data_IF_005585757644
#
_entry.id   IF_005585757644
#
_cell.length_a   1.000
_cell.length_b   1.000
_cell.length_c   1.000
_cell.angle_alpha   90.00
_cell.angle_beta   90.00
_cell.angle_gamma   90.00
#
_symmetry.space_group_name_H-M   'P 1'
#
loop_
_entity.id
_entity.type
_entity.pdbx_description
1 polymer ?
#
# COMPACT_ATOMS: atom_id res chain seq x y z
N UNK A 1 37.16 38.51 60.17
CA UNK A 1 36.63 37.87 60.06
C UNK A 1 35.05 37.82 59.75
N UNK A 2 34.53 37.85 58.65
CA UNK A 2 33.43 37.48 58.66
C UNK A 2 33.15 36.41 56.63
N UNK A 3 33.80 35.77 56.99
CA UNK A 3 34.14 34.69 55.69
C UNK A 3 33.42 33.76 55.83
N UNK A 4 31.59 33.32 56.42
CA UNK A 4 31.60 32.24 56.66
C UNK A 4 30.01 31.78 56.24
N UNK A 5 29.60 33.02 55.47
CA UNK A 5 27.91 32.93 54.77
C UNK A 5 28.15 33.19 53.26
N UNK A 6 28.59 33.31 52.62
CA UNK A 6 28.24 32.85 51.24
C UNK A 6 28.35 31.32 50.87
N UNK A 7 26.88 30.98 51.42
CA UNK A 7 26.53 29.64 51.61
C UNK A 7 25.71 29.64 50.02
N UNK A 8 26.60 29.07 48.63
CA UNK A 8 25.70 28.13 47.85
C UNK A 8 24.67 28.77 47.06
N UNK A 9 24.11 29.58 47.35
CA UNK A 9 23.16 30.11 46.20
C UNK A 9 23.57 29.97 44.75
N UNK A 10 24.87 29.39 44.20
CA UNK A 10 24.80 29.23 42.74
C UNK A 10 25.53 27.67 42.42
N UNK A 11 25.28 27.09 43.13
CA UNK A 11 25.59 25.20 43.38
C UNK A 11 23.83 24.85 43.12
N UNK A 12 22.91 25.64 42.41
CA UNK A 12 21.78 24.46 42.54
C UNK A 12 22.07 25.03 40.81
N UNK A 13 21.26 23.53 40.22
CA UNK A 13 20.88 23.60 38.78
C UNK A 13 20.30 24.70 38.34
N UNK A 14 20.61 25.37 37.34
CA UNK A 14 20.10 26.24 36.67
C UNK A 14 18.57 25.81 36.55
N UNK A 15 17.80 27.03 36.69
CA UNK A 15 16.18 26.93 36.81
C UNK A 15 15.54 26.72 35.40
N UNK A 16 14.49 25.95 35.42
CA UNK A 16 14.34 25.08 33.64
C UNK A 16 14.05 26.00 32.84
N UNK A 17 13.58 27.22 33.31
CA UNK A 17 12.92 28.19 32.07
C UNK A 17 14.53 28.80 31.66
N UNK A 18 15.68 28.79 32.33
CA UNK A 18 17.46 29.13 32.14
C UNK A 18 17.70 28.51 30.78
N UNK A 19 17.38 26.86 31.30
CA UNK A 19 18.29 25.84 30.44
C UNK A 19 17.22 25.65 29.67
N UNK A 20 15.80 26.24 29.20
CA UNK A 20 15.44 26.01 27.81
C UNK A 20 15.60 27.21 27.22
N UNK A 21 15.76 28.78 27.78
CA UNK A 21 16.30 29.61 26.72
C UNK A 21 17.64 29.27 26.37
N UNK A 22 18.50 28.37 27.16
CA UNK A 22 19.72 28.61 26.49
C UNK A 22 20.20 27.12 25.85
N UNK A 23 18.99 26.24 25.25
CA UNK A 23 18.93 25.29 24.30
C UNK A 23 19.03 25.77 22.73
N UNK A 24 20.36 25.14 22.54
CA UNK A 24 20.48 25.50 21.01
C UNK A 24 19.45 24.54 20.25
N UNK A 25 19.11 25.55 19.24
CA UNK A 25 17.30 25.30 18.12
C UNK A 25 18.05 24.14 17.48
N UNK A 26 17.51 23.46 17.41
CA UNK A 26 17.37 21.91 16.92
C UNK A 26 17.35 22.45 14.95
N UNK A 27 18.35 21.32 13.96
CA UNK A 27 18.33 21.37 13.06
C UNK A 27 17.54 20.38 12.12
N UNK A 28 16.71 21.58 11.57
CA UNK A 28 15.21 21.22 11.08
C UNK A 28 15.47 19.70 9.97
N UNK A 29 16.93 19.52 9.64
CA UNK A 29 16.75 18.39 9.08
C UNK A 29 17.40 17.12 9.89
N UNK A 30 17.76 17.69 11.01
CA UNK A 30 17.88 16.05 11.66
C UNK A 30 16.48 15.57 12.39
N UNK A 31 15.83 16.56 12.66
CA UNK A 31 14.17 16.40 13.29
C UNK A 31 13.50 15.80 12.14
N UNK A 32 13.74 16.06 10.90
CA UNK A 32 13.03 15.40 9.39
C UNK A 32 13.26 13.95 9.28
N UNK A 33 14.80 13.52 9.74
CA UNK A 33 14.97 12.50 9.65
C UNK A 33 14.97 11.10 10.49
N UNK A 34 14.79 12.11 12.27
CA UNK A 34 14.59 11.40 13.23
C UNK A 34 12.95 11.01 12.73
N UNK A 35 11.93 12.22 12.02
CA UNK A 35 10.61 11.64 11.92
C UNK A 35 10.09 10.53 10.86
N UNK A 36 11.10 10.45 9.88
CA UNK A 36 11.28 9.24 8.74
C UNK A 36 11.41 8.17 9.26
N UNK A 37 12.83 8.17 10.17
CA UNK A 37 13.05 6.89 10.91
C UNK A 37 11.99 6.09 12.14
N UNK A 38 11.45 7.41 13.16
CA UNK A 38 10.28 6.78 13.67
C UNK A 38 9.18 6.20 13.03
N UNK A 39 8.23 6.82 11.05
CA UNK A 39 7.36 6.33 10.28
C UNK A 39 7.94 5.12 10.47
N UNK A 40 9.12 5.04 10.11
CA UNK A 40 9.82 3.39 9.54
C UNK A 40 9.67 2.76 10.68
N UNK A 41 9.66 2.51 11.81
CA UNK A 41 9.93 1.54 13.04
C UNK A 41 8.52 1.55 13.39
N UNK A 42 7.08 2.53 13.51
CA UNK A 42 6.43 2.69 14.07
C UNK A 42 5.41 1.70 12.78
N UNK A 43 5.35 1.88 11.27
CA UNK A 43 5.28 0.73 10.44
C UNK A 43 5.72 -0.58 9.97
N UNK A 44 6.68 -0.98 11.17
CA UNK A 44 7.33 -2.55 11.28
C UNK A 44 6.39 -2.85 12.26
N UNK A 45 6.39 -2.31 13.52
CA UNK A 45 5.84 -2.34 14.67
C UNK A 45 4.26 -2.64 14.29
N UNK A 46 3.59 -1.49 13.65
CA UNK A 46 2.13 -2.08 13.32
C UNK A 46 1.54 -3.39 12.78
N UNK A 47 2.71 -3.16 11.81
CA UNK A 47 2.49 -4.64 10.65
C UNK A 47 3.53 -5.94 10.90
N UNK A 48 3.82 -5.60 11.97
CA UNK A 48 5.19 -7.09 12.29
C UNK A 48 5.89 -7.54 11.68
N UNK A 49 6.85 -6.61 11.10
CA UNK A 49 7.48 -6.51 9.47
C UNK A 49 8.77 -7.41 9.72
N UNK A 50 8.59 -8.62 9.48
CA UNK A 50 9.90 -9.27 10.01
C UNK A 50 11.35 -9.13 8.74
N UNK A 51 12.66 -9.13 9.57
CA UNK A 51 13.62 -9.29 8.80
C UNK A 51 14.01 -7.59 8.01
N UNK A 52 13.57 -6.96 8.51
CA UNK A 52 13.93 -5.23 8.17
C UNK A 52 14.97 -4.87 9.23
N UNK A 53 15.89 -3.83 8.72
CA UNK A 53 16.91 -3.84 9.44
C UNK A 53 16.68 -1.70 9.13
N UNK A 54 15.78 -0.99 10.23
CA UNK A 54 15.34 0.03 10.09
C UNK A 54 16.11 1.06 10.03
N UNK A 55 17.30 0.71 10.31
CA UNK A 55 18.75 2.13 9.59
C UNK A 55 19.33 1.27 8.74
N UNK A 56 19.16 0.15 7.98
CA UNK A 56 19.41 0.21 6.88
C UNK A 56 18.91 0.83 5.68
N UNK A 57 17.78 1.17 5.73
CA UNK A 57 17.09 1.94 4.78
C UNK A 57 17.80 3.58 5.06
N UNK A 58 18.63 3.89 5.19
CA UNK A 58 18.96 5.24 5.35
C UNK A 58 20.76 5.06 4.93
N UNK A 59 21.05 6.34 4.02
CA UNK A 59 22.57 6.73 3.76
C UNK A 59 23.48 6.50 4.81
N UNK A 60 24.46 5.90 4.55
CA UNK A 60 26.11 6.99 5.89
C UNK A 60 25.33 8.27 6.32
N UNK A 61 25.60 9.05 6.16
CA UNK A 61 25.41 10.19 6.69
C UNK A 61 24.10 10.30 7.54
N UNK A 62 22.82 9.93 7.12
CA UNK A 62 21.77 10.02 8.19
C UNK A 62 21.83 9.02 9.48
N UNK A 63 22.61 7.96 8.90
CA UNK A 63 23.44 7.07 10.54
C UNK A 63 24.26 7.81 11.33
N UNK A 64 24.81 8.64 10.71
CA UNK A 64 25.99 9.18 11.83
C UNK A 64 25.09 10.56 12.52
N UNK A 65 24.13 10.33 12.13
CA UNK A 65 22.91 11.63 13.34
C UNK A 65 22.09 11.09 13.88
N UNK A 66 21.82 10.29 13.57
CA UNK A 66 20.66 9.75 14.55
C UNK A 66 21.07 9.15 16.23
N UNK A 67 22.42 9.31 16.34
CA UNK A 67 22.31 8.91 17.68
C UNK A 67 23.29 10.79 18.39
N UNK A 68 23.37 11.43 17.65
CA UNK A 68 23.52 12.79 17.88
C UNK A 68 22.43 14.07 18.41
N UNK A 69 22.73 14.82 19.37
CA UNK A 69 22.48 16.17 19.73
C UNK A 69 21.38 16.47 18.36
N UNK A 70 20.35 17.13 18.77
CA UNK A 70 19.26 17.59 17.68
C UNK A 70 19.73 19.09 17.34
N UNK A 71 21.27 19.53 17.62
CA UNK A 71 21.61 20.51 17.19
C UNK A 71 22.96 20.47 16.13
N UNK A 72 23.00 19.45 16.26
CA UNK A 72 24.07 19.07 15.04
C UNK A 72 24.19 19.08 14.04
N UNK A 73 24.93 20.14 13.33
CA UNK A 73 25.27 20.22 12.23
C UNK A 73 25.79 19.65 11.25
N UNK A 74 25.47 18.20 10.30
CA UNK A 74 26.69 17.92 9.35
C UNK A 74 26.40 18.98 8.66
N UNK A 75 27.53 19.03 8.15
CA UNK A 75 28.21 19.43 6.29
C UNK A 75 27.89 18.75 5.82
N UNK A 76 26.40 19.13 4.65
CA UNK A 76 25.85 18.16 3.25
C UNK A 76 26.87 18.31 2.78
N UNK A 77 27.46 16.67 2.27
CA UNK A 77 27.97 16.54 1.65
C UNK A 77 26.84 16.02 0.77
N UNK A 78 26.74 16.34 -0.21
CA UNK A 78 26.20 15.50 -1.86
C UNK A 78 26.60 13.87 -1.67
N UNK A 79 25.85 13.27 -1.04
CA UNK A 79 26.24 11.57 -0.81
C UNK A 79 25.28 11.25 -2.19
N UNK A 80 26.16 10.87 -3.36
CA UNK A 80 25.24 10.17 -4.50
C UNK A 80 24.41 9.00 -3.77
N UNK A 81 23.07 9.12 -3.92
CA UNK A 81 22.25 8.36 -3.28
C UNK A 81 22.69 6.93 -4.12
N UNK A 82 22.64 5.75 -3.57
CA UNK A 82 22.84 4.45 -4.35
C UNK A 82 21.98 4.03 -4.80
N UNK A 83 21.93 3.31 -6.30
CA UNK A 83 20.66 2.39 -6.60
C UNK A 83 20.40 1.37 -5.75
N UNK A 84 20.89 0.85 -4.95
CA UNK A 84 20.95 -0.64 -4.39
C UNK A 84 19.99 0.00 -2.63
N UNK A 85 20.15 0.87 -2.26
CA UNK A 85 19.34 1.60 -1.40
C UNK A 85 17.94 2.24 -1.87
N UNK A 86 17.72 2.64 -3.17
CA UNK A 86 16.53 2.68 -3.46
C UNK A 86 15.76 1.68 -3.85
N UNK A 87 16.57 0.77 -4.01
CA UNK A 87 15.67 -0.51 -4.33
C UNK A 87 15.07 -1.00 -3.09
N UNK A 88 15.55 -1.22 -1.89
CA UNK A 88 15.70 -1.72 -0.80
C UNK A 88 14.32 -1.30 0.00
N UNK A 89 14.83 0.25 -0.27
CA UNK A 89 13.65 1.38 0.29
C UNK A 89 12.29 1.05 -0.58
N UNK A 90 12.51 0.92 -2.02
CA UNK A 90 10.96 0.45 -2.44
C UNK A 90 10.61 -0.94 -2.22
N UNK A 91 11.26 -1.63 -2.31
CA UNK A 91 10.95 -2.93 -1.61
C UNK A 91 10.01 -2.76 -0.21
N UNK A 92 10.58 -2.40 1.00
CA UNK A 92 10.13 -1.70 2.10
C UNK A 92 8.64 -1.28 1.92
N UNK A 93 8.78 -0.01 0.73
CA UNK A 93 7.29 0.68 1.20
C UNK A 93 6.34 -0.22 0.53
N UNK A 94 6.70 -0.52 -0.60
CA UNK A 94 5.46 -2.06 -1.43
C UNK A 94 4.87 -2.85 -0.22
N UNK A 95 6.11 -3.61 0.29
CA UNK A 95 5.46 -4.19 1.98
C UNK A 95 4.57 -3.75 2.33
N UNK A 96 5.11 -2.76 2.94
CA UNK A 96 4.43 -1.82 3.57
C UNK A 96 3.22 -1.33 3.16
N UNK A 97 2.87 -1.12 1.67
CA UNK A 97 1.88 -0.82 1.27
C UNK A 97 0.72 -2.31 1.36
N UNK A 98 1.14 -3.30 0.80
CA UNK A 98 0.41 -4.42 0.69
C UNK A 98 -0.16 -4.49 2.23
N UNK A 99 0.59 -4.71 3.58
CA UNK A 99 0.34 -4.45 4.93
C UNK A 99 -0.88 -3.54 5.32
N UNK A 100 -1.16 -1.93 4.84
CA UNK A 100 -2.19 -1.57 4.56
C UNK A 100 -3.37 -2.42 4.41
N UNK A 101 -3.26 -2.23 3.03
CA UNK A 101 -4.17 -3.27 1.84
C UNK A 101 -5.24 -4.67 3.47
N UNK A 102 -4.48 -5.37 3.52
CA UNK A 102 -4.54 -6.44 4.36
C UNK A 102 -4.86 -6.37 5.70
N UNK A 103 -4.53 -5.18 6.27
CA UNK A 103 -4.99 -4.73 7.54
C UNK A 103 -6.56 -4.14 7.62
N UNK A 104 -7.34 -4.43 6.01
CA UNK A 104 -8.71 -3.70 5.87
C UNK A 104 -9.20 -4.99 6.38
N UNK A 105 -10.49 -4.69 6.30
CA UNK A 105 -11.97 -6.46 7.12
C UNK A 105 -11.57 -6.82 5.02
N UNK A 106 -11.73 -8.09 5.36
CA UNK A 106 -12.09 -8.86 3.48
C UNK A 106 -13.35 -8.84 3.62
N UNK A 107 -13.81 -8.64 2.49
CA UNK A 107 -15.34 -8.68 2.23
C UNK A 107 -15.94 -10.02 2.32
N UNK A 108 -16.98 -10.10 3.52
CA UNK A 108 -17.29 -11.28 3.97
C UNK A 108 -18.45 -11.68 2.31
N UNK A 109 -18.94 -12.78 2.49
CA UNK A 109 -19.93 -13.31 1.30
C UNK A 109 -21.52 -12.63 1.66
N UNK A 110 -22.45 -12.24 0.84
CA UNK A 110 -23.43 -11.24 1.24
C UNK A 110 -24.32 -12.74 1.72
N UNK A 111 -24.44 -13.01 3.00
CA UNK A 111 -25.31 -14.56 3.00
C UNK A 111 -25.60 -14.52 4.57
N UNK A 112 -25.79 -13.22 5.10
CA UNK A 112 -26.11 -12.95 6.62
C UNK A 112 -27.25 -11.20 6.66
N UNK A 113 -28.05 -11.14 6.57
CA UNK A 113 -28.36 -9.53 7.51
C UNK A 113 -28.62 -9.57 9.05
N UNK A 114 -26.93 -9.21 8.98
CA UNK A 114 -26.92 -9.04 10.33
C UNK A 114 -27.55 -8.22 10.83
N UNK A 115 -28.16 -8.24 11.81
CA UNK A 115 -28.98 -7.39 12.31
C UNK A 115 -28.50 -6.24 13.47
N UNK A 116 -27.53 -5.92 13.34
CA UNK A 116 -26.67 -4.73 14.39
C UNK A 116 -26.19 -3.58 12.85
N UNK A 117 -26.84 -3.09 12.45
CA UNK A 117 -26.47 -2.34 11.33
C UNK A 117 -25.84 -0.94 12.14
N UNK A 118 -26.26 -0.67 12.76
CA UNK A 118 -25.65 0.85 13.65
C UNK A 118 -23.99 0.77 14.27
N UNK A 119 -24.12 -0.55 14.49
CA UNK A 119 -22.32 -0.41 15.01
C UNK A 119 -21.23 -0.59 14.11
N UNK A 120 -21.62 -1.94 13.30
CA UNK A 120 -20.82 -1.81 12.53
C UNK A 120 -20.18 -1.08 11.22
N UNK A 121 -20.70 0.13 11.02
CA UNK A 121 -20.68 1.01 9.58
C UNK A 121 -19.51 1.96 10.69
N UNK A 122 -19.30 2.16 12.00
CA UNK A 122 -18.42 2.75 12.17
C UNK A 122 -17.22 2.36 12.71
N UNK A 123 -16.58 1.21 12.97
CA UNK A 123 -16.02 0.80 12.86
C UNK A 123 -15.11 0.57 11.95
N UNK A 124 -16.00 0.03 10.77
CA UNK A 124 -15.73 -0.55 9.49
C UNK A 124 -14.68 1.15 8.81
N UNK A 125 -15.66 2.76 9.01
CA UNK A 125 -14.96 3.77 8.86
C UNK A 125 -13.96 3.88 9.39
N UNK A 126 -13.76 4.03 10.69
CA UNK A 126 -12.83 3.61 11.68
C UNK A 126 -11.32 3.08 10.99
N UNK A 127 -11.42 1.60 10.65
CA UNK A 127 -10.42 1.07 9.69
C UNK A 127 -9.61 1.70 8.20
N UNK A 128 -10.51 2.33 7.52
CA UNK A 128 -9.96 2.84 6.13
C UNK A 128 -9.72 4.29 6.96
N UNK A 129 -9.99 5.13 7.69
CA UNK A 129 -9.54 6.05 7.72
C UNK A 129 -7.95 5.51 8.44
N UNK A 130 -8.03 5.07 9.30
CA UNK A 130 -6.71 4.62 9.59
C UNK A 130 -5.76 4.11 8.59
N UNK A 131 -6.07 2.65 7.62
CA UNK A 131 -5.79 2.31 6.32
C UNK A 131 -5.00 3.77 5.68
N UNK A 132 -5.82 4.63 5.26
CA UNK A 132 -5.67 5.79 4.34
C UNK A 132 -4.29 6.68 5.40
N UNK A 133 -4.65 6.81 6.61
CA UNK A 133 -3.54 7.59 7.11
C UNK A 133 -2.06 6.85 6.80
N UNK A 134 -2.27 5.70 7.27
CA UNK A 134 -0.82 4.61 7.24
C UNK A 134 -0.31 4.80 5.69
N UNK A 135 -1.29 4.58 4.82
CA UNK A 135 -0.70 5.13 3.39
C UNK A 135 0.02 6.13 2.62
N UNK A 136 -0.91 7.10 3.56
CA UNK A 136 0.07 8.22 3.28
C UNK A 136 1.18 8.66 4.37
N UNK A 137 1.19 8.10 5.49
CA UNK A 137 2.73 8.11 5.73
C UNK A 137 3.93 7.43 4.78
N UNK A 138 3.50 6.17 4.34
CA UNK A 138 4.15 5.51 2.93
C UNK A 138 4.68 6.25 2.03
N UNK A 139 3.49 7.31 1.46
CA UNK A 139 4.09 8.20 0.40
C UNK A 139 4.42 9.56 1.17
N UNK A 140 4.65 9.92 2.23
CA UNK A 140 5.42 11.05 2.76
C UNK A 140 6.81 10.43 3.22
N UNK A 141 7.25 8.94 3.51
CA UNK A 141 8.65 8.41 3.12
C UNK A 141 8.99 8.26 1.42
N UNK A 142 8.17 7.87 1.28
CA UNK A 142 8.46 8.03 -0.43
C UNK A 142 9.31 9.28 -1.29
N UNK A 143 8.56 10.30 -0.87
CA UNK A 143 8.60 12.06 -1.39
C UNK A 143 10.15 11.89 -0.44
N UNK A 144 10.47 12.01 1.06
CA UNK A 144 11.71 11.83 1.44
C UNK A 144 12.48 11.25 1.06
N UNK A 145 12.61 10.22 0.58
CA UNK A 145 13.64 9.42 -0.32
C UNK A 145 13.60 9.52 -1.97
N UNK A 146 12.30 10.30 -1.81
CA UNK A 146 12.98 11.12 -4.06
C UNK A 146 12.68 9.71 -4.34
N UNK A 147 11.42 8.59 -4.39
CA UNK A 147 10.68 7.41 -4.95
C UNK A 147 10.02 7.80 -6.06
N UNK A 148 9.64 6.81 -6.55
CA UNK A 148 8.21 6.71 -8.12
C UNK A 148 7.41 6.38 -6.93
N UNK A 149 6.40 7.91 -6.95
CA UNK A 149 4.89 7.55 -6.02
C UNK A 149 3.88 6.79 -6.76
N UNK A 150 4.52 6.89 -8.29
CA UNK A 150 3.31 6.18 -9.02
C UNK A 150 3.39 4.72 -9.04
N UNK A 151 4.28 3.80 -8.50
CA UNK A 151 5.03 2.76 -8.45
C UNK A 151 4.32 1.95 -7.17
N UNK A 152 4.52 2.91 -6.14
CA UNK A 152 3.46 2.71 -5.18
C UNK A 152 2.03 2.93 -5.02
N UNK A 153 1.63 3.35 -6.03
CA UNK A 153 0.22 3.60 -5.71
C UNK A 153 -0.23 2.54 -6.88
N UNK A 154 0.01 2.27 -7.35
CA UNK A 154 -0.64 1.02 -8.58
C UNK A 154 -0.26 -0.02 -8.01
N UNK A 155 0.66 -0.32 -6.79
CA UNK A 155 0.85 -1.62 -6.35
C UNK A 155 0.11 -1.49 -5.09
N UNK A 156 -0.55 -0.36 -4.63
CA UNK A 156 -1.87 -0.50 -3.47
C UNK A 156 -2.90 -0.32 -3.64
N UNK A 157 -2.97 -0.01 -4.80
CA UNK A 157 -4.62 -0.19 -5.91
C UNK A 157 -4.65 -1.84 -6.30
N UNK A 158 -3.61 -2.42 -6.78
CA UNK A 158 -2.78 -3.87 -6.95
C UNK A 158 -3.55 -4.59 -5.59
N UNK A 159 -3.30 -4.05 -5.02
CA UNK A 159 -3.46 -4.88 -3.41
C UNK A 159 -4.72 -4.63 -2.92
N UNK A 160 -5.86 -3.67 -3.09
CA UNK A 160 -6.86 -3.77 -2.62
C UNK A 160 -8.27 -4.55 -4.13
N UNK A 161 -7.84 -4.44 -5.36
CA UNK A 161 -8.63 -4.77 -5.98
C UNK A 161 -7.91 -6.72 -5.61
N UNK A 162 -6.91 -7.32 -5.66
CA UNK A 162 -6.70 -8.33 -5.11
C UNK A 162 -7.36 -9.19 -3.52
N UNK A 163 -7.88 -7.58 -2.43
CA UNK A 163 -8.69 -8.20 -1.46
C UNK A 163 -10.01 -7.71 -1.47
N UNK A 164 -10.74 -7.51 -3.06
CA UNK A 164 -11.89 -7.22 -2.80
C UNK A 164 -12.33 -5.87 -2.47
N UNK A 165 -11.44 -5.33 -2.26
CA UNK A 165 -11.62 -3.68 -2.29
C UNK A 165 -11.77 -3.02 -3.13
N UNK A 166 -13.04 -3.39 -3.76
CA UNK A 166 -12.75 -2.18 -5.50
C UNK A 166 -13.25 -0.78 -5.65
N UNK A 167 -14.30 -0.44 -4.33
CA UNK A 167 -14.62 0.75 -4.46
C UNK A 167 -13.47 1.93 -4.00
N UNK A 168 -12.89 1.83 -2.65
CA UNK A 168 -11.49 2.04 -2.43
C UNK A 168 -10.60 2.50 -3.34
N UNK A 169 -10.33 1.29 -4.22
CA UNK A 169 -9.26 0.97 -5.27
C UNK A 169 -9.44 1.88 -6.17
N UNK A 170 -10.96 2.13 -6.62
CA UNK A 170 -11.29 3.30 -7.46
C UNK A 170 -11.08 4.78 -6.90
N UNK A 171 -11.48 4.92 -5.37
CA UNK A 171 -10.87 6.18 -5.18
C UNK A 171 -9.57 6.70 -5.42
N UNK A 172 -8.66 5.72 -5.01
CA UNK A 172 -7.12 5.70 -4.82
C UNK A 172 -6.80 5.91 -6.56
N UNK A 173 -7.54 5.34 -7.76
CA UNK A 173 -6.78 5.56 -8.82
C UNK A 173 -6.96 6.84 -9.54
N UNK A 174 -7.69 8.03 -8.93
CA UNK A 174 -7.61 9.00 -9.30
C UNK A 174 -6.09 9.84 -9.26
N UNK A 175 -5.24 9.61 -8.48
CA UNK A 175 -3.57 9.98 -7.93
C UNK A 175 -2.70 9.35 -9.08
N UNK A 176 -3.14 8.26 -10.28
CA UNK A 176 -2.39 7.24 -10.83
C UNK A 176 -1.99 8.46 -11.94
N UNK A 177 -0.69 8.13 -12.45
CA UNK A 177 -0.46 9.22 -14.02
C UNK A 177 -0.15 8.03 -14.76
N UNK A 178 0.15 6.86 -14.39
CA UNK A 178 0.65 5.53 -15.37
C UNK A 178 -0.81 4.99 -15.14
N UNK A 179 -1.67 5.35 -16.16
CA UNK A 179 -2.90 4.49 -16.10
C UNK A 179 -2.83 3.37 -17.17
N UNK A 180 -2.18 3.72 -18.16
CA UNK A 180 -2.34 2.35 -19.19
C UNK A 180 -1.35 0.80 -18.57
N UNK A 181 -0.19 1.35 -17.34
CA UNK A 181 0.71 0.28 -16.79
C UNK A 181 -0.23 -0.35 -16.07
N UNK A 182 -1.25 0.44 -14.82
CA UNK A 182 -1.65 -0.08 -14.30
C UNK A 182 -3.28 -0.58 -15.17
N UNK A 183 -3.68 -0.08 -16.32
CA UNK A 183 -4.39 -1.28 -16.64
C UNK A 183 -3.83 -2.67 -17.17
N UNK A 184 -2.93 -2.80 -17.70
CA UNK A 184 -2.01 -3.92 -17.70
C UNK A 184 -1.85 -4.52 -16.69
N UNK A 185 -1.76 -4.40 -15.29
CA UNK A 185 -1.77 -4.79 -14.02
C UNK A 185 -2.84 -5.35 -13.21
N UNK A 186 -4.09 -4.79 -14.26
CA UNK A 186 -5.37 -4.50 -13.40
C UNK A 186 -5.76 -6.00 -13.94
N UNK A 187 -5.84 -6.08 -15.52
CA UNK A 187 -5.85 -7.08 -16.14
C UNK A 187 -5.46 -8.62 -15.70
N UNK A 188 -4.07 -8.62 -15.29
CA UNK A 188 -3.84 -9.90 -14.70
C UNK A 188 -5.03 -10.57 -13.34
N UNK A 189 -4.95 -9.20 -12.18
CA UNK A 189 -5.97 -9.23 -11.51
C UNK A 189 -7.52 -10.34 -11.70
N UNK A 190 -7.81 -9.40 -13.16
CA UNK A 190 -9.25 -9.58 -13.41
C UNK A 190 -9.16 -10.68 -14.14
N UNK A 191 -7.90 -11.13 -14.32
CA UNK A 191 -8.01 -12.91 -15.36
C UNK A 191 -7.92 -14.08 -13.86
N UNK A 192 -7.08 -13.42 -13.07
CA UNK A 192 -7.41 -14.28 -11.78
C UNK A 192 -8.75 -14.46 -11.11
N UNK A 193 -9.72 -13.48 -11.19
CA UNK A 193 -10.93 -13.67 -11.16
C UNK A 193 -11.74 -14.42 -11.38
N UNK A 194 -11.22 -14.20 -12.98
CA UNK A 194 -12.29 -15.44 -13.72
C UNK A 194 -11.71 -16.28 -13.69
N UNK A 195 -10.12 -16.62 -13.36
CA UNK A 195 -9.75 -18.20 -13.59
C UNK A 195 -10.41 -18.70 -12.32
N UNK A 196 -10.72 -18.09 -11.07
CA UNK A 196 -11.42 -18.69 -9.78
C UNK A 196 -12.44 -19.20 -9.85
N UNK A 197 -13.44 -18.02 -10.58
CA UNK A 197 -14.64 -18.62 -11.50
C UNK A 197 -15.02 -19.61 -12.43
N UNK A 198 -14.02 -19.78 -13.27
CA UNK A 198 -14.08 -21.06 -13.96
C UNK A 198 -13.55 -22.34 -13.44
N UNK A 199 -12.50 -22.27 -13.05
CA UNK A 199 -11.59 -23.40 -12.64
C UNK A 199 -12.27 -24.02 -11.43
N UNK A 200 -12.47 -23.17 -10.27
CA UNK A 200 -13.23 -23.35 -8.68
C UNK A 200 -14.29 -23.29 -8.70
N UNK A 201 -14.88 -24.85 -9.37
CA UNK A 201 -16.64 -24.88 -9.55
C UNK A 201 -16.87 -26.17 -9.22
N UNK A 202 -17.79 -26.65 -9.56
CA UNK A 202 -18.49 -27.90 -9.48
C UNK A 202 -18.09 -28.73 -10.74
N UNK A 203 -18.79 -27.62 -12.26
CA UNK A 203 -18.79 -28.07 -13.01
C UNK A 203 -17.77 -27.05 -14.21
N UNK A 204 -16.60 -27.65 -14.31
CA UNK A 204 -15.29 -26.58 -14.85
C UNK A 204 -15.17 -26.76 -16.20
N UNK A 205 -16.41 -27.82 -16.95
CA UNK A 205 -15.77 -28.38 -18.40
C UNK A 205 -17.15 -27.49 -18.64
N UNK A 206 -17.78 -26.89 -18.23
CA UNK A 206 -19.44 -26.23 -18.68
C UNK A 206 -18.76 -24.81 -18.98
N UNK A 207 -17.96 -24.64 -18.05
CA UNK A 207 -17.72 -22.66 -17.52
C UNK A 207 -16.60 -22.95 -18.77
N UNK A 208 -15.51 -23.93 -19.39
CA UNK A 208 -14.63 -23.72 -19.96
C UNK A 208 -15.07 -23.79 -21.43
N UNK A 209 -16.17 -24.69 -22.17
CA UNK A 209 -16.74 -24.44 -23.00
C UNK A 209 -17.45 -22.95 -23.68
N UNK A 210 -17.89 -21.95 -22.70
CA UNK A 210 -17.45 -20.89 -22.89
C UNK A 210 -16.59 -19.85 -23.19
N UNK A 211 -15.29 -20.00 -22.97
CA UNK A 211 -14.05 -19.36 -23.52
C UNK A 211 -13.29 -19.86 -24.66
N UNK A 212 -12.58 -18.98 -25.73
CA UNK A 212 -12.26 -18.55 -26.71
C UNK A 212 -10.52 -19.12 -26.01
N UNK A 213 -10.14 -19.98 -27.11
CA UNK A 213 -8.80 -20.43 -27.22
C UNK A 213 -7.95 -19.95 -26.63
N UNK A 214 -7.99 -18.73 -26.65
CA UNK A 214 -7.13 -17.24 -25.94
C UNK A 214 -6.68 -17.20 -24.53
N UNK A 215 -8.40 -16.60 -24.51
CA UNK A 215 -8.54 -16.63 -23.33
C UNK A 215 -8.48 -18.34 -21.67
N UNK A 216 -8.28 -18.79 -22.62
CA UNK A 216 -8.02 -20.85 -22.04
C UNK A 216 -6.93 -20.68 -21.53
N UNK A 217 -6.29 -20.20 -22.33
CA UNK A 217 -4.63 -20.08 -22.60
C UNK A 217 -4.28 -19.11 -21.81
N UNK A 218 -4.49 -18.17 -21.57
CA UNK A 218 -4.08 -16.67 -20.37
C UNK A 218 -4.38 -17.48 -18.85
N UNK A 219 -5.93 -18.02 -18.80
CA UNK A 219 -5.99 -17.62 -17.65
C UNK A 219 -5.46 -19.18 -16.93
N UNK A 220 -5.34 -20.24 -17.54
CA UNK A 220 -4.00 -21.39 -17.25
C UNK A 220 -2.79 -20.88 -17.05
N UNK A 221 -1.96 -19.78 -17.42
CA UNK A 221 -0.93 -19.54 -17.14
C UNK A 221 -0.73 -18.45 -15.39
N UNK A 222 -2.17 -18.27 -15.14
CA UNK A 222 -2.32 -17.55 -13.80
C UNK A 222 -2.76 -18.26 -12.92
N UNK A 223 -2.27 -19.80 -12.82
CA UNK A 223 -2.70 -20.85 -11.84
C UNK A 223 -1.77 -20.69 -10.69
N UNK A 224 -0.63 -20.11 -10.72
CA UNK A 224 0.58 -19.77 -9.67
C UNK A 224 -0.04 -18.54 -8.66
N UNK A 225 -1.01 -17.84 -9.68
CA UNK A 225 -0.82 -16.24 -8.43
C UNK A 225 -2.13 -16.39 -7.50
N UNK A 226 -2.46 -16.19 -6.58
CA UNK A 226 -3.36 -16.49 -5.78
C UNK A 226 -3.60 -14.54 -5.30
N UNK A 227 -5.01 -15.16 -5.53
CA UNK A 227 -5.88 -14.05 -5.04
C UNK A 227 -5.98 -13.75 -3.30
N UNK A 228 -6.18 -12.54 -2.88
CA UNK A 228 -6.68 -12.19 -1.42
C UNK A 228 -7.88 -12.80 -0.93
N UNK A 229 -8.93 -12.27 -1.95
CA UNK A 229 -10.24 -12.55 -1.72
C UNK A 229 -10.70 -13.42 -3.16
N UNK A 230 -11.27 -14.90 -3.00
CA UNK A 230 -11.82 -15.52 -3.48
C UNK A 230 -13.35 -15.37 -4.11
N UNK A 231 -13.88 -14.48 -3.44
CA UNK A 231 -15.46 -14.39 -3.20
C UNK A 231 -15.95 -13.45 -3.74
N UNK A 232 -15.26 -12.24 -4.67
CA UNK A 232 -15.64 -11.29 -5.68
C UNK A 232 -16.48 -11.32 -6.29
N UNK A 233 -17.61 -10.81 -6.25
CA UNK A 233 -18.50 -11.11 -7.19
C UNK A 233 -18.33 -10.81 -8.84
N UNK A 234 -19.00 -11.56 -9.86
CA UNK A 234 -18.30 -11.32 -11.34
C UNK A 234 -19.02 -9.82 -11.85
N UNK A 235 -19.53 -9.44 -11.60
CA UNK A 235 -20.51 -8.29 -12.01
C UNK A 235 -19.32 -6.81 -10.79
N UNK A 236 -18.70 -6.91 -10.25
CA UNK A 236 -17.10 -6.25 -9.92
C UNK A 236 -16.25 -6.62 -11.24
N UNK A 237 -16.40 -7.72 -11.50
CA UNK A 237 -15.22 -8.15 -12.38
C UNK A 237 -15.22 -7.21 -13.79
N UNK A 238 -16.76 -7.68 -14.16
CA UNK A 238 -17.12 -6.76 -15.25
C UNK A 238 -17.02 -5.38 -15.65
N UNK A 239 -17.13 -4.64 -14.30
CA UNK A 239 -16.95 -3.46 -13.84
C UNK A 239 -15.71 -2.77 -14.23
N UNK A 240 -14.42 -3.91 -13.09
CA UNK A 240 -13.04 -3.73 -13.68
C UNK A 240 -12.52 -3.65 -14.94
N UNK A 241 -12.96 -4.69 -15.57
CA UNK A 241 -12.90 -4.72 -17.15
C UNK A 241 -13.10 -3.93 -17.98
N UNK A 242 -14.12 -3.37 -17.86
CA UNK A 242 -14.57 -1.64 -18.33
C UNK A 242 -13.81 -0.80 -17.87
N UNK A 243 -13.23 -0.79 -16.96
CA UNK A 243 -12.26 0.43 -16.58
C UNK A 243 -11.07 -0.06 -17.51
N UNK A 244 -10.49 -1.23 -17.38
CA UNK A 244 -9.17 -1.21 -17.89
C UNK A 244 -9.61 -1.71 -19.64
N UNK A 245 -10.48 -1.34 -20.28
CA UNK A 245 -10.75 -1.06 -21.32
C UNK A 245 -10.81 0.70 -21.79
N UNK A 246 -10.99 0.95 -20.88
CA UNK A 246 -10.84 2.83 -20.83
C UNK A 246 -9.60 3.00 -21.27
N UNK A 247 -8.36 2.42 -20.60
CA UNK A 247 -6.65 2.81 -20.47
C UNK A 247 -6.07 2.16 -21.13
N UNK A 248 -6.22 0.91 -21.94
CA UNK A 248 -5.84 0.51 -22.84
C UNK A 248 -5.52 1.08 -24.04
N UNK A 249 -4.34 1.33 -25.07
CA UNK A 249 -4.28 1.61 -26.07
C UNK A 249 -5.24 0.95 -27.14
N UNK A 250 -5.51 1.39 -28.38
CA UNK A 250 -6.35 0.56 -29.44
C UNK A 250 -5.78 -0.12 -30.33
N UNK A 251 -6.03 -0.94 -30.18
CA UNK A 251 -5.58 -2.40 -31.20
C UNK A 251 -4.03 -3.33 -30.36
N UNK A 252 -4.33 -3.19 -28.94
CA UNK A 252 -3.29 -3.57 -28.70
C UNK A 252 -3.62 -5.35 -28.28
N UNK A 253 -2.80 -6.24 -28.40
CA UNK A 253 -3.24 -7.79 -27.60
C UNK A 253 -3.86 -7.58 -26.46
N UNK A 254 -3.91 -6.76 -25.43
CA UNK A 254 -3.88 -6.86 -24.43
C UNK A 254 -5.63 -6.12 -24.50
N UNK A 255 -5.78 -4.84 -25.12
CA UNK A 255 -7.15 -5.15 -25.15
C UNK A 255 -8.13 -5.67 -26.13
N UNK A 256 -7.76 -6.58 -26.75
CA UNK A 256 -8.20 -7.68 -27.63
C UNK A 256 -8.53 -9.04 -26.79
N UNK A 257 -7.87 -8.97 -25.57
CA UNK A 257 -7.77 -10.11 -24.36
C UNK A 257 -8.91 -9.78 -23.44
N UNK A 258 -8.94 -8.51 -23.14
CA UNK A 258 -9.94 -7.93 -22.21
C UNK A 258 -10.99 -7.81 -22.93
N UNK A 259 -11.04 -7.67 -24.28
CA UNK A 259 -12.65 -7.31 -24.60
C UNK A 259 -13.00 -8.99 -24.80
N UNK A 260 -12.41 -10.03 -25.19
CA UNK A 260 -12.55 -11.44 -24.64
C UNK A 260 -13.10 -12.07 -23.67
N UNK A 261 -12.19 -11.28 -22.80
CA UNK A 261 -12.63 -11.76 -21.30
C UNK A 261 -13.68 -11.31 -20.96
N UNK A 262 -14.26 -10.19 -20.84
CA UNK A 262 -15.50 -9.46 -20.90
C UNK A 262 -16.67 -10.15 -21.17
N UNK A 263 -16.58 -10.64 -22.99
CA UNK A 263 -17.47 -11.15 -23.44
C UNK A 263 -17.78 -12.82 -22.81
N UNK A 264 -16.64 -13.54 -22.40
CA UNK A 264 -16.72 -14.56 -21.79
C UNK A 264 -17.29 -14.70 -20.20
N UNK A 265 -16.79 -13.53 -19.61
CA UNK A 265 -17.52 -13.26 -18.74
C UNK A 265 -19.01 -13.16 -18.42
N UNK A 266 -19.68 -12.96 -19.08
CA UNK A 266 -21.23 -12.32 -19.30
C UNK A 266 -21.59 -13.49 -19.65
N UNK A 267 -21.44 -14.39 -20.20
CA UNK A 267 -21.89 -15.61 -20.56
C UNK A 267 -21.57 -16.77 -19.36
N UNK A 268 -20.69 -16.09 -18.26
CA UNK A 268 -20.35 -16.84 -16.80
C UNK A 268 -21.53 -16.45 -16.26
N UNK A 269 -21.71 -15.27 -16.39
CA UNK A 269 -22.83 -14.50 -15.48
C UNK A 269 -24.05 -15.36 -15.48
N UNK A 270 -24.24 -14.94 -16.78
CA UNK A 270 -25.88 -15.99 -17.20
C UNK A 270 -25.96 -17.39 -16.74
N UNK A 271 -24.86 -18.09 -17.07
CA UNK A 271 -24.78 -19.52 -16.73
C UNK A 271 -24.73 -19.89 -14.82
N UNK A 272 -24.38 -18.75 -13.80
CA UNK A 272 -24.45 -18.70 -13.36
C UNK A 272 -25.55 -18.48 -12.64
N UNK A 273 -26.05 -17.25 -12.72
CA UNK A 273 -27.69 -17.38 -12.82
C UNK A 273 -29.10 -17.80 -12.91
N UNK A 274 -28.37 -19.10 -14.10
CA UNK A 274 -29.58 -19.99 -14.24
C UNK A 274 -29.36 -21.16 -13.09
N UNK A 275 -28.48 -21.47 -12.83
CA UNK A 275 -27.79 -22.71 -11.80
C UNK A 275 -28.16 -22.39 -10.11
N UNK A 276 -28.15 -21.35 -10.01
CA UNK A 276 -29.22 -20.90 -8.36
C UNK A 276 -30.10 -20.81 -8.03
#
# INVERSE_FOLDING_TARGET
METFWQGHENAGRPPLITMALSQKSAGNWQVYMHLMLATVLHLIVIFQMKNIKPLGLFGANAKKTFFRELHFHIQEQAEKEDQSLCTLRMQFLLRAASAVAQSLPEREPESVPSANIDSADSSNQTDYSLASKRFNCILDLARGWELDLDEIRRHYICELYSGGQDLLAQEVKSAVTNNELLASQLLLLAGQRIHNIVFNCAEPATRLGCLTPDVSTFLKKLEDVTLRCNNVSPHLTATLIDQILVYLPDGNREQKLAMSLKDALEDLIKITEVTS
#
